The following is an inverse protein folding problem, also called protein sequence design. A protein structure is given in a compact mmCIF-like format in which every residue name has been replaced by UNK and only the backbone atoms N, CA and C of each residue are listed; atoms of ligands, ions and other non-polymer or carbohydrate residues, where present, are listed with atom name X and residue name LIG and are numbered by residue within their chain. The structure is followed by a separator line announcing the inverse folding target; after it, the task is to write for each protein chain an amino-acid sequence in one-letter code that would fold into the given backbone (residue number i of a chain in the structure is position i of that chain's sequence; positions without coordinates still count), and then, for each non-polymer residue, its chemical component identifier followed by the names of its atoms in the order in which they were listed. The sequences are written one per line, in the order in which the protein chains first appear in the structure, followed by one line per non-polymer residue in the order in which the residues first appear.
data_IF_356964526615
#
_entry.id   IF_356964526615
#
_cell.length_a   1.000
_cell.length_b   1.000
_cell.length_c   1.000
_cell.angle_alpha   90.00
_cell.angle_beta   90.00
_cell.angle_gamma   90.00
#
_symmetry.space_group_name_H-M   'P 1'
#
loop_
_entity.id
_entity.type
_entity.pdbx_description
1 polymer ?
#
# COMPACT_ATOMS: atom_id res chain seq x y z
N UNK A 1 16.22 59.02 42.17
CA UNK A 1 15.15 58.53 41.58
C UNK A 1 15.89 58.27 39.90
N UNK A 2 16.55 56.43 40.23
CA UNK A 2 17.11 56.57 39.07
C UNK A 2 17.34 54.66 38.61
N UNK A 3 16.78 53.92 39.43
CA UNK A 3 16.44 52.69 39.73
C UNK A 3 15.20 52.29 38.65
N UNK A 4 14.04 52.55 38.44
CA UNK A 4 13.24 52.38 37.35
C UNK A 4 13.50 52.84 35.78
N UNK A 5 14.37 53.83 35.41
CA UNK A 5 14.97 53.84 33.97
C UNK A 5 15.95 52.78 33.55
N UNK A 6 16.84 52.72 34.94
CA UNK A 6 18.08 51.54 34.47
C UNK A 6 17.60 49.83 34.40
N UNK A 7 16.06 50.14 34.75
CA UNK A 7 15.52 48.58 34.88
C UNK A 7 14.91 48.46 33.48
N UNK A 8 14.56 49.98 32.97
CA UNK A 8 13.74 49.53 31.35
C UNK A 8 14.67 49.95 30.88
N UNK A 9 15.73 50.48 30.89
CA UNK A 9 16.77 50.17 29.69
C UNK A 9 17.45 48.85 29.56
N UNK A 10 18.19 47.89 31.00
CA UNK A 10 18.61 46.85 30.98
C UNK A 10 17.16 45.81 30.22
N UNK A 11 15.53 45.79 30.44
CA UNK A 11 14.85 44.96 30.20
C UNK A 11 14.90 44.93 28.47
N UNK A 12 14.86 46.50 27.91
CA UNK A 12 14.70 45.94 26.38
C UNK A 12 15.96 45.27 26.00
N UNK A 13 17.19 44.90 26.91
CA UNK A 13 18.10 43.91 26.25
C UNK A 13 17.84 42.61 26.23
N UNK A 14 17.17 42.26 27.52
CA UNK A 14 17.13 40.99 28.29
C UNK A 14 15.68 40.18 27.45
N UNK A 15 14.83 41.16 27.45
CA UNK A 15 13.25 40.59 26.73
C UNK A 15 13.43 39.52 25.22
N UNK A 16 14.26 40.53 24.78
CA UNK A 16 14.50 39.57 23.31
C UNK A 16 15.25 38.31 23.52
N UNK A 17 16.38 38.25 24.48
CA UNK A 17 17.14 36.80 24.47
C UNK A 17 16.11 35.64 25.38
N UNK A 18 15.44 36.32 26.30
CA UNK A 18 14.21 35.91 26.80
C UNK A 18 13.41 35.15 26.25
N UNK A 19 12.62 36.00 25.46
CA UNK A 19 11.37 35.16 24.50
C UNK A 19 12.27 34.23 23.50
N UNK A 20 13.46 34.46 23.66
CA UNK A 20 14.01 33.95 22.02
C UNK A 20 14.33 32.32 22.59
N UNK A 21 14.62 32.31 24.18
CA UNK A 21 14.72 31.00 24.60
C UNK A 21 13.74 30.19 25.05
N UNK A 22 12.96 31.16 25.15
CA UNK A 22 11.42 30.54 25.30
C UNK A 22 10.77 29.65 24.26
N UNK A 23 11.06 30.42 22.60
CA UNK A 23 10.80 29.83 21.51
C UNK A 23 11.14 28.79 21.08
N UNK A 24 12.66 28.78 21.38
CA UNK A 24 13.04 27.60 21.12
C UNK A 24 12.88 26.15 22.11
N UNK A 25 12.56 26.45 23.46
CA UNK A 25 12.02 25.63 24.36
C UNK A 25 10.67 25.08 23.91
N UNK A 26 9.87 26.04 23.46
CA UNK A 26 8.31 25.38 22.98
C UNK A 26 8.68 24.90 21.67
N UNK A 27 9.49 25.29 20.82
CA UNK A 27 9.00 24.44 19.11
C UNK A 27 10.16 23.31 19.73
N UNK A 28 11.48 23.03 20.56
CA UNK A 28 11.97 21.63 20.83
C UNK A 28 11.13 21.20 21.67
N UNK A 29 10.34 21.05 22.61
CA UNK A 29 9.05 20.43 23.40
C UNK A 29 7.68 20.03 22.18
N UNK A 30 7.32 20.61 21.31
CA UNK A 30 6.60 20.30 19.97
C UNK A 30 7.12 19.52 19.42
N UNK A 31 8.54 19.66 18.77
CA UNK A 31 9.03 19.01 18.18
C UNK A 31 9.29 17.07 18.31
N UNK A 32 9.51 17.31 19.84
CA UNK A 32 9.33 15.53 20.29
C UNK A 32 8.11 15.71 20.85
N UNK A 33 6.93 15.74 21.60
CA UNK A 33 5.80 15.33 21.55
C UNK A 33 4.95 15.96 20.48
N UNK A 34 5.05 16.74 19.58
CA UNK A 34 4.03 16.85 18.47
C UNK A 34 3.19 16.01 17.76
N UNK A 35 2.50 15.73 17.21
CA UNK A 35 2.01 14.57 16.71
C UNK A 35 2.20 14.57 14.79
N UNK A 36 3.15 15.62 14.66
CA UNK A 36 3.65 15.73 13.34
C UNK A 36 5.85 15.44 14.00
N UNK A 37 6.06 15.51 14.96
CA UNK A 37 7.45 14.52 15.27
C UNK A 37 8.16 13.69 14.42
N UNK A 38 9.24 13.75 14.54
CA UNK A 38 9.57 12.77 14.08
C UNK A 38 10.01 11.13 14.17
N UNK A 39 9.48 10.87 15.57
CA UNK A 39 8.76 9.87 15.84
C UNK A 39 7.39 9.42 15.16
N UNK A 40 6.42 10.55 14.98
CA UNK A 40 4.96 9.60 14.10
C UNK A 40 5.51 9.69 12.35
N UNK A 41 6.22 10.57 12.04
CA UNK A 41 6.56 10.16 10.77
C UNK A 41 7.54 8.59 10.35
N UNK A 42 8.34 8.27 10.91
CA UNK A 42 8.75 6.89 11.60
C UNK A 42 7.32 6.36 11.24
N UNK A 43 7.16 6.01 12.17
CA UNK A 43 5.68 4.92 12.45
C UNK A 43 4.95 5.21 11.17
N UNK A 44 4.37 6.42 10.95
CA UNK A 44 3.74 6.51 9.77
C UNK A 44 3.83 5.92 8.19
N UNK A 45 5.48 6.26 8.37
CA UNK A 45 6.25 5.22 7.11
C UNK A 45 6.50 3.57 7.31
N UNK A 46 6.68 3.52 8.09
CA UNK A 46 6.46 1.81 8.70
C UNK A 46 5.18 1.26 8.26
N UNK A 47 4.15 2.00 8.93
CA UNK A 47 2.69 1.44 8.15
C UNK A 47 2.33 1.33 6.88
N UNK A 48 2.53 2.19 6.50
CA UNK A 48 2.82 2.54 4.88
C UNK A 48 3.64 1.47 4.24
N UNK A 49 4.65 0.92 4.58
CA UNK A 49 5.70 0.09 3.95
C UNK A 49 5.29 -1.77 4.27
N UNK A 50 4.06 -1.81 5.50
CA UNK A 50 3.45 -2.74 5.61
C UNK A 50 2.34 -3.09 4.98
N UNK A 51 1.65 -1.99 4.92
CA UNK A 51 0.51 -2.12 4.20
C UNK A 51 0.76 -2.52 2.28
N UNK A 52 1.86 -1.76 2.32
CA UNK A 52 2.23 -1.99 0.99
C UNK A 52 2.58 -3.46 0.28
N UNK A 53 3.45 -3.93 1.63
CA UNK A 53 4.41 -5.25 1.98
C UNK A 53 3.12 -6.02 1.95
N UNK A 54 1.85 -6.05 2.38
CA UNK A 54 0.82 -6.60 2.60
C UNK A 54 -0.26 -6.64 0.97
N UNK A 55 -0.36 -5.15 0.59
CA UNK A 55 -1.16 -5.08 -0.86
C UNK A 55 -0.16 -6.13 -1.82
N UNK A 56 0.83 -6.01 -1.93
CA UNK A 56 1.79 -6.92 -2.85
C UNK A 56 1.44 -8.18 -3.06
N UNK A 57 1.51 -8.97 -1.85
CA UNK A 57 1.39 -10.30 -1.82
C UNK A 57 0.06 -10.81 -1.78
N UNK A 58 -1.39 -10.03 -1.60
CA UNK A 58 -2.60 -10.50 -2.13
C UNK A 58 -2.77 -10.50 -3.51
N UNK A 59 -2.53 -9.08 -4.19
CA UNK A 59 -2.77 -8.77 -5.51
C UNK A 59 -1.98 -9.79 -6.27
N UNK A 60 -0.75 -10.42 -6.27
CA UNK A 60 -0.07 -11.61 -6.65
C UNK A 60 -0.76 -12.92 -6.47
N UNK A 61 -1.71 -12.90 -5.04
CA UNK A 61 -2.15 -13.97 -5.44
C UNK A 61 -3.77 -14.10 -6.03
N UNK A 62 -4.32 -12.90 -6.18
CA UNK A 62 -5.15 -12.26 -7.10
C UNK A 62 -4.93 -12.22 -8.66
N UNK A 63 -4.00 -11.87 -9.40
CA UNK A 63 -3.44 -12.30 -10.82
C UNK A 63 -3.03 -13.62 -10.56
N UNK A 64 -2.54 -14.60 -9.93
CA UNK A 64 -2.89 -16.40 -10.13
C UNK A 64 -4.33 -16.48 -10.02
N UNK A 65 -4.78 -16.80 -8.82
CA UNK A 65 -6.38 -16.49 -9.35
C UNK A 65 -7.02 -15.76 -10.50
N UNK A 66 -7.04 -15.00 -10.95
CA UNK A 66 -7.73 -14.54 -12.07
C UNK A 66 -6.81 -15.00 -13.42
N UNK A 67 -6.06 -15.59 -13.56
CA UNK A 67 -5.20 -15.99 -14.25
C UNK A 67 -6.17 -18.09 -14.22
N UNK A 68 -6.49 -18.53 -13.54
CA UNK A 68 -6.95 -19.72 -13.81
C UNK A 68 -8.16 -19.63 -13.61
N UNK A 69 -8.76 -18.69 -12.92
CA UNK A 69 -10.34 -18.82 -13.37
C UNK A 69 -10.61 -18.20 -15.19
N UNK A 70 -9.59 -17.25 -15.54
CA UNK A 70 -9.78 -17.06 -17.13
C UNK A 70 -9.56 -18.27 -17.70
N UNK A 71 -8.84 -18.86 -16.99
CA UNK A 71 -8.71 -20.50 -17.82
C UNK A 71 -9.64 -21.88 -17.62
N UNK A 72 -10.89 -21.15 -16.53
CA UNK A 72 -11.80 -22.28 -16.65
C UNK A 72 -13.03 -21.93 -16.81
N UNK A 73 -13.04 -20.14 -17.48
CA UNK A 73 -14.24 -19.64 -17.93
C UNK A 73 -14.83 -20.94 -19.31
N UNK A 74 -15.59 -21.18 -19.45
CA UNK A 74 -16.33 -21.95 -20.81
C UNK A 74 -16.65 -20.71 -21.59
N UNK A 75 -17.07 -19.66 -21.22
CA UNK A 75 -16.91 -18.83 -22.39
C UNK A 75 -15.65 -18.35 -23.31
N UNK A 76 -14.80 -18.78 -22.43
CA UNK A 76 -13.25 -18.90 -23.80
C UNK A 76 -12.85 -20.32 -23.52
N UNK A 77 -13.73 -21.38 -23.56
CA UNK A 77 -13.42 -22.92 -24.26
C UNK A 77 -13.69 -22.64 -25.58
N UNK A 78 -12.44 -23.27 -26.07
CA UNK A 78 -12.31 -23.48 -27.92
C UNK A 78 -13.94 -24.55 -27.97
N UNK A 79 -14.62 -24.12 -28.67
CA UNK A 79 -15.52 -25.27 -29.16
C UNK A 79 -15.28 -26.17 -29.56
N UNK A 80 -14.17 -26.29 -30.58
CA UNK A 80 -13.01 -27.45 -31.09
C UNK A 80 -13.48 -28.61 -30.03
N UNK A 81 -12.63 -28.00 -28.93
CA UNK A 81 -12.03 -28.28 -28.08
C UNK A 81 -13.33 -29.29 -27.05
N UNK A 82 -14.12 -28.27 -26.83
CA UNK A 82 -15.50 -29.08 -26.47
C UNK A 82 -15.83 -30.21 -27.07
N UNK A 83 -15.96 -29.87 -28.42
CA UNK A 83 -16.64 -31.23 -29.04
C UNK A 83 -15.53 -32.21 -29.29
N UNK A 84 -14.34 -32.05 -28.98
CA UNK A 84 -13.59 -33.39 -29.20
C UNK A 84 -13.78 -33.94 -27.25
N UNK A 85 -14.11 -33.14 -26.78
CA UNK A 85 -14.80 -33.75 -25.19
C UNK A 85 -16.18 -34.55 -25.33
N UNK A 86 -16.52 -33.91 -25.86
CA UNK A 86 -17.82 -34.90 -26.25
C UNK A 86 -17.57 -36.18 -27.30
N UNK A 87 -17.09 -36.32 -28.18
CA UNK A 87 -16.88 -37.30 -28.77
C UNK A 87 -16.02 -37.89 -28.42
N UNK A 88 -15.18 -37.94 -27.24
CA UNK A 88 -14.51 -39.18 -26.09
C UNK A 88 -15.55 -39.26 -24.97
N UNK A 89 -16.30 -38.37 -24.63
CA UNK A 89 -17.27 -38.67 -23.41
C UNK A 89 -18.40 -39.72 -23.98
N UNK A 90 -19.00 -39.15 -24.59
CA UNK A 90 -20.26 -39.42 -25.20
C UNK A 90 -20.41 -40.95 -26.69
N UNK A 91 -19.37 -40.96 -26.91
CA UNK A 91 -18.94 -41.95 -27.86
C UNK A 91 -19.85 -41.48 -29.51
N UNK A 92 -20.07 -39.79 -29.30
CA UNK A 92 -20.62 -39.29 -30.32
C UNK A 92 -19.92 -39.31 -31.77
N UNK A 93 -20.22 -39.69 -32.60
CA UNK A 93 -19.65 -39.18 -33.95
C UNK A 93 -20.43 -39.15 -35.51
N UNK A 94 -19.78 -38.34 -36.16
CA UNK A 94 -20.72 -37.82 -37.71
C UNK A 94 -20.75 -39.32 -38.22
N UNK A 95 -22.06 -39.65 -39.27
CA UNK A 95 -21.77 -40.72 -40.14
C UNK A 95 -20.76 -40.99 -41.10
N UNK A 96 -19.99 -39.89 -41.10
CA UNK A 96 -18.50 -39.90 -42.21
C UNK A 96 -16.64 -39.97 -41.56
N UNK A 97 -17.65 -40.41 -39.86
CA UNK A 97 -16.20 -40.41 -39.22
C UNK A 97 -15.37 -41.57 -39.93
N UNK A 98 -14.19 -41.48 -40.02
CA UNK A 98 -13.27 -42.95 -39.71
C UNK A 98 -12.04 -43.07 -38.12
N UNK A 99 -12.77 -44.15 -38.01
CA UNK A 99 -12.13 -44.70 -36.27
C UNK A 99 -11.08 -45.44 -36.81
N UNK A 100 -9.55 -45.24 -36.59
CA UNK A 100 -8.44 -45.84 -36.62
C UNK A 100 -8.15 -46.48 -34.85
N UNK A 101 -8.20 -47.63 -35.38
CA UNK A 101 -7.76 -48.50 -34.13
C UNK A 101 -6.33 -48.80 -34.29
N UNK A 102 -5.42 -48.47 -33.49
CA UNK A 102 -4.26 -48.99 -33.25
C UNK A 102 -4.05 -50.07 -32.48
N UNK A 103 -3.46 -50.57 -32.87
CA UNK A 103 -3.28 -52.46 -32.07
C UNK A 103 -2.77 -52.36 -30.50
#
# INVERSE_FOLDING_TARGET
MGLLSEFRSRARHVIGPVLGICAIGYFAYHAFHGDRGLSTWRLLHQQVEESRQIYAGIHARLEVLANRVKLLNPASLDPDMLEERARIMLNYGFPDDVVIIDD
#
